data_IF_276818552861
#
_entry.id   IF_276818552861
#
_cell.length_a   1.000
_cell.length_b   1.000
_cell.length_c   1.000
_cell.angle_alpha   90.00
_cell.angle_beta   90.00
_cell.angle_gamma   90.00
#
_symmetry.space_group_name_H-M   'P 1'
#
loop_
_entity.id
_entity.type
_entity.pdbx_description
1 polymer ?
#
# COMPACT_ATOMS: atom_id res chain seq x y z
N UNK A 1 -28.62 -0.17 14.14
CA UNK A 1 -27.94 0.95 13.84
C UNK A 1 -28.04 0.33 12.31
N UNK A 2 -27.66 -0.83 11.30
CA UNK A 2 -27.45 -0.99 10.25
C UNK A 2 -28.42 -0.82 9.33
N UNK A 3 -29.79 -1.60 10.03
CA UNK A 3 -31.10 -1.28 9.43
C UNK A 3 -31.49 0.05 8.92
N UNK A 4 -30.92 0.97 10.18
CA UNK A 4 -31.53 2.61 10.01
C UNK A 4 -30.61 3.17 8.87
N UNK A 5 -29.22 2.60 8.98
CA UNK A 5 -28.30 3.74 8.35
C UNK A 5 -29.01 3.51 6.19
N UNK A 6 -29.31 2.12 6.47
CA UNK A 6 -29.25 1.41 5.32
C UNK A 6 -31.06 1.77 4.39
N UNK A 7 -31.67 2.17 5.10
CA UNK A 7 -33.33 2.88 4.98
C UNK A 7 -33.13 4.33 4.73
N UNK A 8 -32.02 5.14 4.82
CA UNK A 8 -31.43 6.49 4.49
C UNK A 8 -31.46 6.24 3.17
N UNK A 9 -30.71 5.59 2.40
CA UNK A 9 -30.31 5.34 1.21
C UNK A 9 -31.60 5.23 0.18
N UNK A 10 -31.27 4.99 -0.98
CA UNK A 10 -31.73 5.03 -2.20
C UNK A 10 -32.35 3.73 -2.52
N UNK A 11 -33.31 2.88 -3.04
CA UNK A 11 -34.24 1.85 -2.61
C UNK A 11 -33.16 1.07 -3.83
N UNK A 12 -32.56 1.10 -4.48
CA UNK A 12 -31.70 0.74 -5.99
C UNK A 12 -30.54 0.17 -4.77
N UNK A 13 -29.95 1.35 -3.92
CA UNK A 13 -28.85 1.04 -3.26
C UNK A 13 -28.68 0.40 -2.35
N UNK A 14 -30.07 -0.09 -1.60
CA UNK A 14 -30.77 -1.12 -0.94
C UNK A 14 -30.63 -2.41 -1.53
N UNK A 15 -31.12 -2.46 -2.08
CA UNK A 15 -30.96 -3.90 -3.54
C UNK A 15 -30.38 -4.15 -3.62
N UNK A 16 -28.73 -3.39 -4.10
CA UNK A 16 -27.60 -3.64 -4.66
C UNK A 16 -26.77 -4.15 -3.03
N UNK A 17 -26.96 -3.72 -1.93
CA UNK A 17 -26.47 -3.78 -0.95
C UNK A 17 -26.67 -5.02 -0.49
N UNK A 18 -27.63 -5.77 -0.84
CA UNK A 18 -28.13 -7.13 -0.12
C UNK A 18 -27.48 -8.33 -0.91
N UNK A 19 -27.80 -7.82 -2.62
CA UNK A 19 -27.04 -8.84 -3.33
C UNK A 19 -25.44 -8.85 -3.39
N UNK A 20 -24.63 -7.72 -2.69
CA UNK A 20 -23.41 -7.98 -2.40
C UNK A 20 -23.16 -9.57 -1.40
N UNK A 21 -21.62 -9.93 -1.90
CA UNK A 21 -21.50 -11.15 -1.42
C UNK A 21 -21.40 -11.44 0.38
N UNK A 22 -22.01 -12.45 0.58
CA UNK A 22 -21.80 -11.98 2.10
C UNK A 22 -21.38 -13.61 2.43
N UNK A 23 -19.80 -13.82 3.59
CA UNK A 23 -19.13 -15.00 4.02
C UNK A 23 -19.96 -15.29 5.04
N UNK A 24 -20.54 -14.35 5.59
CA UNK A 24 -20.93 -14.70 7.06
C UNK A 24 -22.56 -14.80 7.14
N UNK A 25 -22.60 -16.24 6.74
CA UNK A 25 -24.30 -16.75 7.03
C UNK A 25 -25.01 -18.20 8.14
N UNK A 26 -23.93 -17.53 9.13
CA UNK A 26 -24.16 -18.40 10.68
C UNK A 26 -25.25 -17.57 11.15
N UNK A 27 -26.31 -18.42 11.56
CA UNK A 27 -27.04 -17.84 12.15
C UNK A 27 -27.34 -16.82 13.60
N UNK A 28 -25.72 -16.60 14.04
CA UNK A 28 -25.07 -15.70 14.98
C UNK A 28 -25.10 -14.55 14.16
N UNK A 29 -25.30 -14.11 12.97
CA UNK A 29 -24.81 -12.75 11.97
C UNK A 29 -26.22 -12.44 11.46
N UNK A 30 -26.71 -11.25 11.72
CA UNK A 30 -27.67 -10.86 10.63
C UNK A 30 -27.38 -10.63 9.13
N UNK A 31 -27.81 -11.12 8.35
CA UNK A 31 -27.22 -10.73 6.60
C UNK A 31 -26.81 -9.64 6.61
N UNK A 32 -27.31 -8.43 6.88
CA UNK A 32 -27.06 -7.35 6.35
C UNK A 32 -25.84 -6.74 7.35
N UNK A 33 -25.91 -7.43 8.19
CA UNK A 33 -23.84 -7.31 9.46
C UNK A 33 -23.14 -8.12 8.42
N UNK A 34 -23.48 -9.61 7.79
CA UNK A 34 -22.35 -10.57 7.47
C UNK A 34 -22.22 -10.08 5.98
N UNK A 35 -23.33 -8.90 4.75
CA UNK A 35 -22.49 -8.43 4.10
C UNK A 35 -21.30 -7.67 4.50
N UNK A 36 -21.63 -6.21 5.25
CA UNK A 36 -20.87 -5.77 6.33
C UNK A 36 -19.19 -5.97 6.12
N UNK A 37 -19.56 -7.02 6.85
CA UNK A 37 -17.86 -7.60 6.86
C UNK A 37 -17.32 -8.00 6.37
N UNK A 38 -18.04 -8.63 5.14
CA UNK A 38 -17.30 -8.97 3.95
C UNK A 38 -16.78 -8.15 3.35
N UNK A 39 -17.80 -7.07 3.10
CA UNK A 39 -17.48 -5.91 1.89
C UNK A 39 -16.95 -4.76 2.14
N UNK A 40 -16.98 -4.53 3.18
CA UNK A 40 -16.62 -2.99 4.30
C UNK A 40 -14.96 -3.07 3.84
N UNK A 41 -14.90 -1.72 3.37
CA UNK A 41 -13.03 -1.56 3.06
C UNK A 41 -13.05 -0.36 4.18
N UNK A 42 -11.34 -0.44 4.79
CA UNK A 42 -11.21 0.48 6.14
C UNK A 42 -10.29 1.88 5.41
N UNK A 43 -11.02 2.60 6.09
CA UNK A 43 -10.31 4.16 5.38
C UNK A 43 -8.75 4.17 6.38
N UNK A 44 -8.23 4.67 5.45
CA UNK A 44 -6.43 4.74 5.92
C UNK A 44 -6.63 5.50 7.36
N UNK A 45 -5.78 5.24 8.31
CA UNK A 45 -5.42 5.95 9.58
C UNK A 45 -5.58 7.51 9.17
N UNK A 46 -4.67 7.80 8.19
CA UNK A 46 -4.07 9.39 8.16
C UNK A 46 -5.37 10.03 7.53
N UNK A 47 -6.89 9.25 7.14
CA UNK A 47 -7.98 9.69 6.58
C UNK A 47 -8.84 10.18 7.49
N UNK A 48 -8.96 8.91 8.29
CA UNK A 48 -9.89 8.69 9.23
C UNK A 48 -9.80 10.17 10.35
N UNK A 49 -8.76 10.50 10.78
CA UNK A 49 -7.93 11.71 11.99
C UNK A 49 -8.72 12.76 11.32
N UNK A 50 -8.70 13.06 9.77
CA UNK A 50 -8.77 14.42 9.08
C UNK A 50 -10.12 14.45 9.24
N UNK A 51 -11.23 13.34 9.21
CA UNK A 51 -12.54 13.46 8.79
C UNK A 51 -13.76 13.72 10.13
N UNK A 52 -12.99 13.09 11.54
CA UNK A 52 -13.80 13.55 13.06
C UNK A 52 -12.89 14.35 13.49
N UNK A 53 -12.63 15.84 13.29
CA UNK A 53 -11.42 16.14 14.04
C UNK A 53 -12.30 16.60 15.66
N UNK A 54 -10.91 16.35 16.79
CA UNK A 54 -11.67 16.10 18.26
C UNK A 54 -12.03 14.61 18.72
N UNK A 55 -12.02 13.07 17.76
CA UNK A 55 -12.22 12.47 18.49
C UNK A 55 -10.76 12.09 19.65
N UNK A 56 -10.90 11.85 20.64
CA UNK A 56 -10.05 11.73 21.67
C UNK A 56 -10.44 10.45 22.15
N UNK A 57 -10.80 9.27 21.49
CA UNK A 57 -11.20 7.78 21.87
C UNK A 57 -10.00 6.81 21.83
N UNK A 58 -9.57 6.98 22.85
CA UNK A 58 -8.20 5.79 22.32
C UNK A 58 -8.68 4.47 22.35
N UNK A 59 -9.85 4.18 21.96
CA UNK A 59 -10.30 3.16 21.08
C UNK A 59 -10.07 3.39 19.45
N UNK A 60 -10.04 2.49 19.44
CA UNK A 60 -9.77 2.17 17.69
C UNK A 60 -10.66 2.01 16.61
N UNK A 61 -11.37 3.43 16.70
CA UNK A 61 -12.20 3.47 15.81
C UNK A 61 -11.93 4.02 14.10
N UNK A 62 -12.21 2.67 13.84
CA UNK A 62 -11.93 2.67 12.64
C UNK A 62 -13.30 3.14 11.84
N UNK A 63 -13.20 3.79 10.58
CA UNK A 63 -14.21 4.19 9.82
C UNK A 63 -13.88 3.14 8.25
N UNK A 64 -15.02 2.74 7.99
CA UNK A 64 -15.56 2.02 7.14
C UNK A 64 -16.25 2.35 5.83
N UNK A 65 -16.20 1.95 4.52
CA UNK A 65 -17.40 2.12 3.67
C UNK A 65 -17.82 0.98 3.05
N UNK A 66 -18.77 1.03 2.57
CA UNK A 66 -19.42 -0.17 1.31
C UNK A 66 -19.75 -0.08 0.33
N UNK A 67 -18.72 -0.37 -0.72
CA UNK A 67 -18.45 0.22 -2.24
C UNK A 67 -19.45 -1.14 -3.40
N UNK A 68 -20.64 -0.49 -4.08
CA UNK A 68 -21.14 -1.53 -4.93
C UNK A 68 -19.86 -1.57 -5.95
N UNK A 69 -19.44 -1.06 -6.87
CA UNK A 69 -18.37 -1.16 -7.59
C UNK A 69 -17.28 -2.22 -7.08
N UNK A 70 -16.24 -1.66 -5.79
CA UNK A 70 -15.29 -1.99 -5.18
C UNK A 70 -15.52 -3.41 -4.84
N UNK A 71 -16.05 -3.76 -4.27
CA UNK A 71 -16.75 -4.66 -3.71
C UNK A 71 -17.05 -6.11 -4.37
N UNK A 72 -17.00 -5.95 -5.91
CA UNK A 72 -16.50 -6.81 -6.95
C UNK A 72 -15.03 -7.63 -7.30
N UNK A 73 -14.63 -6.66 -6.60
CA UNK A 73 -12.87 -6.84 -7.23
C UNK A 73 -12.11 -7.98 -6.52
N UNK A 74 -11.62 -8.72 -6.67
CA UNK A 74 -11.28 -10.18 -6.08
C UNK A 74 -10.28 -9.82 -5.56
N UNK A 75 -9.41 -10.84 -4.43
CA UNK A 75 -8.32 -10.85 -3.66
C UNK A 75 -7.54 -11.58 -4.36
N UNK A 76 -6.25 -10.51 -4.37
CA UNK A 76 -5.33 -11.65 -4.59
C UNK A 76 -3.83 -10.86 -3.40
N UNK A 77 -2.89 -12.20 -3.40
CA UNK A 77 -1.42 -11.72 -2.08
C UNK A 77 -0.90 -10.84 -3.29
N UNK A 78 -0.58 -10.68 -4.58
CA UNK A 78 -0.34 -10.35 -5.59
C UNK A 78 -1.09 -9.10 -6.32
N UNK A 79 -1.50 -7.99 -5.73
CA UNK A 79 -2.67 -7.15 -6.20
C UNK A 79 -1.94 -6.60 -7.25
N UNK A 80 -2.53 -6.05 -8.50
CA UNK A 80 -2.86 -5.29 -9.68
C UNK A 80 -2.83 -3.99 -9.11
N UNK A 81 -3.87 -3.53 -8.16
CA UNK A 81 -4.90 -2.35 -8.02
C UNK A 81 -4.87 -2.40 -6.48
N UNK A 82 -4.55 -0.78 -6.08
CA UNK A 82 -4.58 -0.30 -4.78
C UNK A 82 -6.03 0.23 -4.96
N UNK A 83 -6.77 0.33 -3.73
CA UNK A 83 -7.49 1.56 -2.84
C UNK A 83 -6.93 2.38 -2.15
N UNK A 84 -7.25 3.66 -2.47
CA UNK A 84 -7.40 4.71 -1.48
C UNK A 84 -8.54 5.28 -1.42
N UNK A 85 -8.57 6.72 -0.21
CA UNK A 85 -9.73 7.03 -0.15
C UNK A 85 -9.32 8.81 -0.40
N UNK A 86 -9.93 9.54 -1.43
CA UNK A 86 -9.77 10.33 -1.50
C UNK A 86 -10.72 12.42 -0.69
N UNK A 87 -10.41 12.38 0.46
CA UNK A 87 -11.11 13.22 1.48
C UNK A 87 -12.24 14.45 0.76
N UNK A 88 -11.69 15.24 0.22
CA UNK A 88 -11.96 16.42 -0.69
C UNK A 88 -13.35 15.75 -1.90
N UNK A 89 -13.12 14.64 -2.12
CA UNK A 89 -14.71 14.17 -3.39
C UNK A 89 -15.26 13.13 -2.27
N UNK A 90 -15.30 12.83 -1.04
CA UNK A 90 -15.30 11.65 -0.70
C UNK A 90 -15.60 10.59 -0.98
N UNK A 91 -14.56 10.22 -1.58
CA UNK A 91 -14.82 8.99 -2.85
C UNK A 91 -14.00 8.05 -2.34
N UNK A 92 -14.29 7.00 -2.85
CA UNK A 92 -12.98 5.77 -3.12
C UNK A 92 -12.21 5.49 -4.60
N UNK A 93 -11.22 5.67 -4.66
CA UNK A 93 -10.51 5.30 -5.90
C UNK A 93 -9.60 4.41 -5.73
N UNK A 94 -9.90 3.66 -6.92
CA UNK A 94 -9.03 2.35 -7.11
C UNK A 94 -7.88 2.87 -8.64
N UNK A 95 -6.95 2.61 -8.21
CA UNK A 95 -5.94 2.93 -9.33
C UNK A 95 -4.87 1.50 -9.31
N UNK A 96 -4.06 1.39 -10.64
CA UNK A 96 -3.76 0.22 -11.12
C UNK A 96 -2.30 0.86 -10.53
N UNK A 97 -1.47 -0.04 -10.04
CA UNK A 97 -0.20 -0.71 -9.51
C UNK A 97 0.45 -0.70 -10.01
N UNK A 98 0.40 -1.53 -11.32
CA UNK A 98 1.34 -1.34 -13.09
C UNK A 98 0.68 -1.98 -13.81
N UNK A 99 1.14 -1.93 -15.28
CA UNK A 99 0.44 -2.20 -15.95
C UNK A 99 -0.52 -3.70 -16.00
N UNK A 100 -1.71 -3.18 -16.86
CA UNK A 100 -2.38 -4.48 -16.71
C UNK A 100 -2.66 -4.68 -18.45
N UNK A 101 -2.32 -5.95 -18.50
CA UNK A 101 -2.84 -6.49 -19.99
C UNK A 101 -4.47 -6.97 -20.00
N UNK A 102 -4.84 -6.28 -21.61
CA UNK A 102 -6.12 -6.88 -21.69
C UNK A 102 -6.61 -8.18 -21.52
N UNK A 103 -7.88 -8.40 -20.78
CA UNK A 103 -8.28 -9.77 -20.16
C UNK A 103 -7.64 -10.22 -18.57
N UNK A 104 -7.10 -9.72 -17.93
CA UNK A 104 -6.17 -9.65 -16.82
C UNK A 104 -6.98 -9.36 -15.95
N UNK A 105 -7.66 -9.91 -14.95
CA UNK A 105 -8.78 -9.75 -13.93
C UNK A 105 -7.59 -8.63 -13.10
N UNK A 106 -8.43 -7.51 -12.69
CA UNK A 106 -8.33 -7.00 -12.01
C UNK A 106 -8.33 -7.08 -10.29
N UNK A 107 -7.06 -6.99 -9.35
CA UNK A 107 -7.35 -7.50 -8.06
C UNK A 107 -6.74 -6.84 -7.08
N UNK A 108 -7.37 -6.63 -5.57
CA UNK A 108 -6.68 -6.29 -4.44
C UNK A 108 -6.07 -6.64 -3.58
N UNK A 109 -5.46 -6.65 -2.61
CA UNK A 109 -5.49 -7.19 -1.69
C UNK A 109 -6.90 -6.68 -0.11
N UNK A 110 -6.63 -7.71 0.44
CA UNK A 110 -8.04 -7.50 1.53
C UNK A 110 -7.19 -7.90 2.86
N UNK A 111 -6.01 -7.89 2.98
CA UNK A 111 -4.90 -8.45 4.35
C UNK A 111 -3.91 -7.83 4.33
N UNK A 112 -3.56 -7.53 5.12
CA UNK A 112 -1.85 -7.46 5.02
C UNK A 112 -0.93 -8.26 4.27
N UNK A 113 -0.30 -8.17 3.21
CA UNK A 113 0.50 -9.23 2.27
C UNK A 113 1.54 -10.06 2.32
N UNK A 114 2.56 -8.68 3.45
CA UNK A 114 3.74 -9.54 3.50
C UNK A 114 3.72 -10.35 4.47
N UNK A 115 3.24 -10.99 5.24
CA UNK A 115 2.61 -12.26 6.18
C UNK A 115 2.73 -13.84 5.04
N UNK A 116 3.50 -14.75 6.36
CA UNK A 116 3.54 -15.80 5.51
C UNK A 116 2.75 -16.80 4.93
N UNK A 117 2.50 -16.97 4.18
CA UNK A 117 1.23 -18.08 3.58
C UNK A 117 0.20 -18.68 4.27
N UNK A 118 0.77 -19.17 5.63
CA UNK A 118 -0.19 -19.77 6.67
C UNK A 118 -0.87 -18.36 7.33
N UNK A 119 -0.45 -17.52 7.41
CA UNK A 119 -1.42 -16.46 7.96
C UNK A 119 -1.53 -15.42 6.94
N UNK A 120 -1.42 -15.12 6.46
CA UNK A 120 -2.66 -14.66 5.03
C UNK A 120 -3.82 -15.27 4.44
N UNK A 121 -3.77 -17.41 4.75
CA UNK A 121 -5.00 -17.86 4.35
C UNK A 121 -5.58 -17.57 5.78
N UNK A 122 -5.22 -17.53 7.18
CA UNK A 122 -5.89 -17.27 8.48
C UNK A 122 -6.74 -16.13 8.54
N UNK A 123 -6.01 -14.65 7.69
CA UNK A 123 -6.27 -13.81 7.64
C UNK A 123 -7.77 -13.60 6.54
N UNK A 124 -7.45 -14.49 5.51
CA UNK A 124 -8.91 -14.73 4.29
C UNK A 124 -9.66 -15.48 5.15
N UNK A 125 -9.50 -16.21 6.06
CA UNK A 125 -11.03 -17.40 6.39
C UNK A 125 -11.89 -16.27 6.68
N UNK A 126 -12.56 -15.03 6.99
CA UNK A 126 -13.59 -14.55 7.17
C UNK A 126 -14.50 -13.92 5.95
N UNK A 127 -13.26 -14.22 4.69
CA UNK A 127 -14.40 -14.31 3.45
C UNK A 127 -14.37 -15.40 2.98
N UNK A 128 -14.46 -16.62 3.13
CA UNK A 128 -14.96 -17.86 2.99
C UNK A 128 -14.45 -18.90 1.79
N UNK A 129 -13.26 -18.30 1.67
CA UNK A 129 -12.07 -18.68 0.47
C UNK A 129 -10.86 -19.08 0.61
N UNK A 130 -10.40 -20.11 -0.37
CA UNK A 130 -8.55 -20.34 0.04
C UNK A 130 -7.76 -19.30 -1.56
N UNK A 131 -7.17 -18.70 -0.75
CA UNK A 131 -5.91 -17.87 -2.30
C UNK A 131 -5.50 -18.83 -2.37
N UNK A 132 -5.35 -19.17 -4.07
CA UNK A 132 -4.64 -20.05 -5.05
C UNK A 132 -3.79 -19.05 -5.64
N UNK A 133 -3.24 -17.34 -6.01
CA UNK A 133 -2.42 -16.67 -6.44
C UNK A 133 -1.13 -17.51 -6.12
N UNK A 134 -0.11 -17.14 -7.35
CA UNK A 134 0.38 -17.96 -7.10
C UNK A 134 2.05 -17.65 -6.09
N UNK A 135 1.72 -16.91 -5.07
CA UNK A 135 2.48 -16.59 -3.98
C UNK A 135 1.80 -17.49 -2.65
N UNK A 136 1.35 -17.76 -2.96
CA UNK A 136 0.12 -18.68 -1.78
C UNK A 136 0.29 -20.34 -2.84
N UNK A 137 0.41 -20.31 -4.13
CA UNK A 137 0.65 -21.65 -4.28
C UNK A 137 2.33 -22.19 -4.34
N UNK A 138 2.81 -21.15 -4.28
CA UNK A 138 4.38 -21.49 -4.01
C UNK A 138 4.96 -20.70 -2.83
N UNK A 139 4.30 -21.33 -1.09
CA UNK A 139 4.70 -20.64 -0.21
C UNK A 139 6.06 -20.76 0.49
N UNK A 140 7.09 -21.20 0.07
CA UNK A 140 8.31 -21.74 0.80
C UNK A 140 9.34 -20.91 -0.02
N UNK A 141 9.17 -20.37 -1.69
CA UNK A 141 9.78 -19.14 -2.12
C UNK A 141 8.86 -17.86 -1.98
N UNK A 142 7.78 -17.31 -1.84
CA UNK A 142 7.32 -16.48 -1.45
C UNK A 142 7.30 -15.66 -0.20
N UNK A 143 7.38 -16.52 0.66
CA UNK A 143 7.55 -16.55 2.45
C UNK A 143 9.08 -16.00 2.57
N UNK A 144 9.99 -16.49 2.11
CA UNK A 144 11.06 -16.03 2.05
C UNK A 144 11.44 -14.69 1.34
N UNK A 145 10.86 -14.80 0.66
CA UNK A 145 11.19 -13.23 -0.18
C UNK A 145 10.80 -12.08 0.56
N UNK A 146 9.31 -12.50 1.21
CA UNK A 146 8.36 -11.49 1.64
C UNK A 146 9.36 -11.38 3.25
N UNK A 147 9.88 -12.64 3.42
CA UNK A 147 11.13 -12.13 5.41
C UNK A 147 11.63 -11.39 4.74
N UNK A 148 12.41 -11.28 3.81
CA UNK A 148 13.38 -10.75 3.37
C UNK A 148 13.22 -9.49 3.20
N UNK A 149 11.98 -9.05 2.67
CA UNK A 149 11.31 -7.29 2.44
C UNK A 149 11.05 -6.48 3.76
N UNK A 150 10.30 -7.93 4.42
CA UNK A 150 9.84 -7.24 5.94
C UNK A 150 11.56 -6.76 7.10
N UNK A 151 11.88 -7.54 6.94
CA UNK A 151 13.51 -7.80 7.48
C UNK A 151 14.44 -6.41 7.03
N UNK A 152 14.00 -6.26 6.06
CA UNK A 152 15.01 -4.98 5.46
C UNK A 152 14.25 -3.30 5.11
N UNK A 153 12.47 -3.44 6.26
CA UNK A 153 12.17 -2.38 6.32
C UNK A 153 12.79 -1.31 6.75
N UNK A 154 12.96 -0.14 6.36
CA UNK A 154 13.20 1.06 6.70
C UNK A 154 12.28 2.45 6.90
N UNK A 155 12.93 3.27 7.95
CA UNK A 155 12.57 4.61 7.80
C UNK A 155 13.73 5.63 6.96
N UNK A 156 13.22 5.86 5.59
CA UNK A 156 14.29 6.25 4.84
C UNK A 156 15.21 7.64 5.36
N UNK A 157 14.63 8.52 5.89
CA UNK A 157 14.90 9.90 6.17
C UNK A 157 16.16 9.44 7.01
N UNK A 158 15.78 8.94 8.12
CA UNK A 158 16.51 8.40 9.55
C UNK A 158 17.63 7.80 8.91
N UNK A 159 17.78 6.35 8.15
CA UNK A 159 18.18 5.52 7.76
C UNK A 159 19.69 6.50 6.55
N UNK A 160 18.82 7.16 5.58
CA UNK A 160 20.22 7.88 4.86
C UNK A 160 20.60 9.22 5.58
N UNK A 161 20.23 9.63 6.59
CA UNK A 161 21.02 10.24 7.91
C UNK A 161 22.41 9.78 8.64
N UNK A 162 21.89 8.78 8.79
CA UNK A 162 22.79 7.85 10.05
C UNK A 162 23.59 7.58 8.80
N UNK A 163 23.49 6.86 7.42
CA UNK A 163 24.69 6.08 6.71
C UNK A 163 25.23 7.41 6.20
N UNK A 164 24.76 8.50 5.78
CA UNK A 164 25.98 9.93 5.44
C UNK A 164 26.80 9.97 6.32
N UNK A 165 26.36 9.88 7.41
CA UNK A 165 27.43 9.85 8.61
C UNK A 165 28.62 8.24 9.10
N UNK A 166 28.35 7.72 8.15
CA UNK A 166 29.23 6.36 8.71
C UNK A 166 30.10 6.16 7.72
N UNK A 167 31.48 6.71 8.05
CA UNK A 167 32.30 6.08 6.91
C UNK A 167 32.10 5.00 7.00
N UNK A 168 32.16 3.61 7.92
CA UNK A 168 32.53 2.47 7.89
C UNK A 168 31.65 1.77 6.86
N UNK A 169 30.63 2.10 6.67
CA UNK A 169 29.79 1.83 5.08
C UNK A 169 29.71 2.02 3.92
N UNK A 170 30.01 1.32 2.65
CA UNK A 170 30.26 1.73 1.59
C UNK A 170 29.25 2.85 1.01
N UNK A 171 29.64 3.56 -0.15
CA UNK A 171 29.10 4.34 -0.82
C UNK A 171 27.51 3.50 -1.56
N UNK A 172 27.68 2.44 -1.81
CA UNK A 172 26.32 2.10 -2.35
C UNK A 172 26.01 0.84 -1.33
N UNK A 173 25.81 1.21 -0.25
CA UNK A 173 25.07 0.40 0.92
C UNK A 173 23.32 0.39 0.79
N UNK A 174 23.28 1.39 1.21
CA UNK A 174 21.97 1.60 1.19
C UNK A 174 21.12 1.28 -0.56
N UNK A 175 21.99 1.23 -1.56
CA UNK A 175 21.78 1.32 -2.56
C UNK A 175 21.47 0.21 -3.35
N UNK A 176 22.16 -1.09 -2.53
CA UNK A 176 22.13 -2.50 -2.70
C UNK A 176 20.88 -2.98 -1.79
N UNK A 177 20.94 -2.28 -0.69
CA UNK A 177 19.72 -3.30 -0.06
C UNK A 177 18.37 -2.10 -0.57
N UNK A 178 17.96 -1.50 -0.83
CA UNK A 178 16.85 -0.46 -1.63
C UNK A 178 16.70 -1.32 -2.69
N UNK A 179 17.73 -1.79 -3.56
CA UNK A 179 17.52 -2.07 -4.96
C UNK A 179 17.08 -3.54 -4.50
N UNK A 180 17.96 -4.33 -3.83
CA UNK A 180 17.25 -5.96 -3.25
C UNK A 180 15.79 -6.03 -3.27
N UNK A 181 15.56 -5.45 -2.15
CA UNK A 181 13.69 -4.73 -1.98
C UNK A 181 12.65 -4.51 -2.87
N UNK A 182 13.39 -3.62 -3.79
CA UNK A 182 12.33 -3.32 -4.95
C UNK A 182 12.38 -4.31 -5.54
N UNK A 183 13.42 -5.44 -5.96
CA UNK A 183 13.68 -6.13 -6.73
C UNK A 183 12.25 -7.47 -6.55
N UNK A 184 12.19 -7.78 -5.25
CA UNK A 184 12.01 -8.53 -4.65
C UNK A 184 10.33 -8.04 -4.31
N UNK A 185 9.67 -7.22 -4.43
CA UNK A 185 8.82 -6.68 -4.23
C UNK A 185 8.04 -6.73 -5.69
N UNK A 186 8.57 -6.37 -6.60
CA UNK A 186 8.53 -7.02 -8.02
C UNK A 186 7.62 -8.25 -8.37
N UNK A 187 9.22 -9.42 -8.13
CA UNK A 187 8.40 -10.76 -8.62
C UNK A 187 7.54 -11.06 -7.50
N UNK A 188 7.30 -10.38 -6.27
CA UNK A 188 6.02 -10.56 -5.22
C UNK A 188 4.66 -10.01 -5.75
N UNK A 189 4.86 -8.90 -6.81
CA UNK A 189 3.71 -8.14 -7.30
C UNK A 189 3.13 -7.44 -6.01
N UNK A 190 4.01 -7.18 -5.29
CA UNK A 190 3.86 -6.22 -4.21
C UNK A 190 4.64 -4.42 -4.38
N UNK A 191 4.14 -4.01 -5.78
CA UNK A 191 4.36 -2.73 -5.55
C UNK A 191 3.58 -1.86 -5.20
N UNK A 192 2.53 -2.47 -5.43
CA UNK A 192 1.01 -1.93 -4.51
C UNK A 192 1.40 -1.04 -3.13
N UNK A 193 2.14 -1.31 -2.08
CA UNK A 193 2.81 -1.35 -1.09
C UNK A 193 3.12 -0.08 -0.64
N UNK A 194 2.70 1.13 -0.21
CA UNK A 194 3.45 2.12 0.05
C UNK A 194 4.52 1.83 1.09
N UNK A 195 3.65 1.25 2.28
CA UNK A 195 5.33 0.79 3.06
C UNK A 195 6.53 0.57 2.75
N UNK A 196 6.33 -0.52 2.43
CA UNK A 196 7.89 -1.11 2.30
C UNK A 196 8.04 -0.61 0.62
N UNK A 197 7.50 -0.34 -0.34
CA UNK A 197 8.15 -0.84 -1.39
C UNK A 197 8.14 0.84 -2.05
N UNK A 198 7.32 1.39 -1.46
CA UNK A 198 7.64 3.38 -1.17
C UNK A 198 8.64 3.81 -0.41
N UNK A 199 8.91 3.27 1.10
CA UNK A 199 10.02 3.48 1.47
C UNK A 199 11.36 3.50 0.86
N UNK A 200 11.64 1.93 0.19
CA UNK A 200 12.80 1.74 -0.35
C UNK A 200 13.20 2.98 -1.71
N UNK A 201 11.96 3.04 -2.36
CA UNK A 201 12.02 4.08 -3.51
C UNK A 201 12.51 5.35 -3.13
N UNK A 202 11.60 5.81 -2.12
CA UNK A 202 12.11 7.45 -1.01
C UNK A 202 13.81 7.20 -0.34
N UNK A 203 14.05 5.84 -0.12
CA UNK A 203 15.68 5.61 0.34
C UNK A 203 16.61 5.41 -0.69
N UNK A 204 16.12 4.95 -1.92
CA UNK A 204 16.95 5.14 -3.22
C UNK A 204 16.90 6.23 -3.49
N UNK A 205 16.24 6.95 -3.89
CA UNK A 205 16.03 8.27 -4.25
C UNK A 205 16.94 9.36 -3.33
N UNK A 206 16.44 9.55 -2.05
CA UNK A 206 17.58 9.93 -1.14
C UNK A 206 19.40 9.63 -0.90
N UNK A 207 19.55 8.37 -1.13
CA UNK A 207 20.82 8.31 -1.45
C UNK A 207 21.95 8.46 -3.09
N UNK A 208 20.63 8.45 -4.20
CA UNK A 208 21.73 9.11 -4.79
C UNK A 208 21.58 10.80 -4.76
N UNK A 209 20.53 11.47 -4.53
CA UNK A 209 21.08 12.72 -3.74
C UNK A 209 22.13 13.05 -2.82
N UNK A 210 22.18 11.87 -1.96
CA UNK A 210 23.31 11.93 -0.72
C UNK A 210 24.64 11.77 -1.59
N UNK A 211 24.93 11.51 -3.06
CA UNK A 211 25.76 10.95 -3.51
C UNK A 211 25.66 12.06 -4.74
N UNK A 212 25.22 12.83 -4.82
CA UNK A 212 25.37 13.63 -6.05
C UNK A 212 25.02 12.97 -7.61
N UNK A 213 24.34 12.01 -7.64
CA UNK A 213 24.19 11.20 -8.45
C UNK A 213 22.76 11.94 -9.35
N UNK A 214 23.06 12.99 -10.42
CA UNK A 214 22.11 13.69 -11.02
C UNK A 214 21.14 12.74 -11.99
N UNK A 215 21.28 12.08 -12.51
CA UNK A 215 20.73 11.08 -13.18
C UNK A 215 19.33 9.94 -12.95
N UNK A 216 20.24 9.63 -11.86
CA UNK A 216 19.81 8.29 -11.15
C UNK A 216 18.85 8.33 -10.03
N UNK A 217 19.00 9.95 -9.73
CA UNK A 217 18.49 10.84 -8.37
C UNK A 217 16.84 10.86 -9.71
N UNK A 218 16.54 11.45 -10.89
CA UNK A 218 15.68 12.04 -11.54
C UNK A 218 14.87 10.22 -12.05
N UNK A 219 15.54 9.67 -12.62
CA UNK A 219 14.92 8.00 -12.46
C UNK A 219 14.09 7.61 -11.43
N UNK A 220 15.00 7.05 -10.34
CA UNK A 220 14.43 6.82 -8.78
C UNK A 220 13.07 7.99 -8.16
N UNK A 221 13.12 9.38 -8.42
CA UNK A 221 12.25 10.21 -8.70
C UNK A 221 11.07 9.80 -8.95
N UNK A 222 11.08 9.64 -10.66
CA UNK A 222 9.75 9.47 -11.30
C UNK A 222 9.46 8.59 -10.70
N UNK A 223 9.87 6.94 -10.31
CA UNK A 223 9.21 6.23 -9.96
C UNK A 223 8.86 6.10 -8.30
N UNK A 224 8.87 7.42 -7.84
CA UNK A 224 8.20 7.13 -6.59
C UNK A 224 7.34 8.27 -6.71
N UNK A 225 7.62 9.50 -7.74
CA UNK A 225 6.44 10.14 -8.04
C UNK A 225 4.87 9.18 -8.65
N UNK A 226 5.16 7.92 -9.30
CA UNK A 226 4.56 7.44 -10.40
C UNK A 226 3.58 6.53 -9.15
N UNK A 227 4.55 5.90 -8.33
CA UNK A 227 3.64 5.27 -6.60
C UNK A 227 2.73 6.62 -6.15
N UNK A 228 3.03 7.50 -5.91
CA UNK A 228 2.57 8.59 -5.11
C UNK A 228 1.11 8.89 -5.80
N UNK A 229 1.50 9.35 -6.99
CA UNK A 229 0.27 9.42 -7.99
C UNK A 229 -0.84 7.44 -7.77
N UNK A 230 -0.06 6.50 -7.40
CA UNK A 230 -1.28 5.60 -7.73
C UNK A 230 -1.94 5.43 -5.66
N UNK A 231 -1.32 5.79 -4.83
CA UNK A 231 -1.65 5.98 -3.79
C UNK A 231 -2.28 7.20 -3.43
N UNK A 232 -2.04 7.83 -3.92
CA UNK A 232 -2.95 9.90 -4.17
C UNK A 232 -3.36 9.90 -5.46
N UNK A 233 -4.18 9.93 -6.25
CA UNK A 233 -4.23 9.80 -7.66
C UNK A 233 -4.98 11.49 -7.58
N UNK A 234 -5.69 11.98 -6.62
CA UNK A 234 -6.50 13.21 -6.36
C UNK A 234 -5.98 14.45 -5.93
N UNK A 235 -4.92 14.05 -4.69
CA UNK A 235 -4.27 15.15 -3.60
C UNK A 235 -3.18 15.77 -4.49
N UNK A 236 -2.58 15.63 -5.68
CA UNK A 236 -1.72 16.02 -5.82
C UNK A 236 -0.44 15.38 -5.36
N UNK A 237 1.06 15.65 -6.18
CA UNK A 237 2.14 14.70 -5.22
C UNK A 237 2.33 15.18 -3.73
N UNK A 238 2.28 14.93 -2.96
CA UNK A 238 2.61 14.42 -1.67
C UNK A 238 3.47 14.36 -1.10
N UNK A 239 4.79 13.82 -2.31
CA UNK A 239 6.13 13.96 -2.10
C UNK A 239 6.71 14.71 -3.19
N UNK A 240 6.34 15.34 -3.89
CA UNK A 240 7.07 16.40 -4.54
C UNK A 240 7.86 17.41 -3.74
N UNK A 241 7.35 17.79 -3.19
CA UNK A 241 7.85 19.20 -2.31
C UNK A 241 9.00 18.45 -1.25
N UNK A 242 9.36 17.15 -0.98
CA UNK A 242 10.00 16.22 -0.64
C UNK A 242 11.43 16.11 -1.59
N UNK A 243 10.96 15.59 -2.76
CA UNK A 243 12.07 15.06 -3.80
C UNK A 243 11.68 16.54 -4.56
N UNK A 244 12.48 17.49 -4.77
CA UNK A 244 12.54 18.84 -5.78
C UNK A 244 12.84 18.46 -7.34
N UNK A 245 12.67 19.09 -8.64
CA UNK A 245 12.36 18.44 -10.12
C UNK A 245 14.25 18.83 -9.79
N UNK A 246 14.70 19.80 -9.36
CA UNK A 246 15.92 20.26 -9.37
C UNK A 246 17.25 19.17 -8.54
N UNK A 247 18.05 18.64 -8.95
CA UNK A 247 18.55 17.61 -7.79
C UNK A 247 19.21 18.43 -6.39
N UNK A 248 19.56 19.90 -7.30
CA UNK A 248 20.71 20.05 -6.38
C UNK A 248 20.00 21.08 -5.14
N UNK A 249 18.10 21.49 -5.46
CA UNK A 249 17.79 21.96 -4.37
C UNK A 249 17.68 20.67 -3.05
N UNK A 250 18.09 19.23 -3.33
CA UNK A 250 17.59 18.65 -2.15
C UNK A 250 18.51 18.60 -1.26
N UNK A 251 18.30 19.07 -0.19
CA UNK A 251 18.63 18.81 1.29
C UNK A 251 19.69 18.05 1.47
N UNK A 252 19.75 17.19 1.05
CA UNK A 252 20.96 16.28 1.29
C UNK A 252 21.86 16.12 0.25
N UNK A 253 21.70 16.68 -0.88
CA UNK A 253 22.55 16.63 -2.36
C UNK A 253 24.08 16.43 -1.62
N UNK A 254 24.56 16.13 -2.17
CA UNK A 254 25.68 15.77 -2.26
C UNK A 254 26.98 15.47 -0.56
N UNK A 255 25.80 15.15 0.11
CA UNK A 255 26.42 15.18 1.88
C UNK A 255 27.15 14.03 2.22
N UNK A 256 26.99 12.82 1.02
CA UNK A 256 28.05 11.61 1.25
C UNK A 256 29.40 12.18 0.34
N UNK A 257 30.24 12.35 1.30
CA UNK A 257 31.39 12.32 0.72
C UNK A 257 31.83 10.81 0.06
N UNK A 258 32.31 10.56 -0.74
CA UNK A 258 32.63 9.32 -1.51
C UNK A 258 33.70 8.97 -0.39
N UNK A 259 34.37 7.36 -0.43
CA UNK A 259 35.30 7.24 0.10
C UNK A 259 36.76 7.79 -1.16
N UNK A 260 38.03 8.33 -0.39
CA UNK A 260 38.69 8.64 -1.06
C UNK A 260 39.88 7.08 -1.85
N UNK A 261 39.43 6.83 -3.35
CA UNK A 261 40.45 5.58 -3.88
C UNK A 261 42.00 5.47 -3.65
#
# INVERSE_FOLDING_TARGET
MLRLLLARMEPEKQRTYRELANAHTTNRITPLLGVLRTNAIMLPEQVWRKTWPGNTSEDDEKLSGVCEVLSRINHSCRPNAVVDFHIPSFTYVLTAARTIPAGTEITRTYIENAEPAADRQLALRPYGFRCRCAACASPRVSDLRRWQIVKDACEPLPAVRAWMRDPALTDDHLIRVSKRVLQLGQEEGMEASAGFYGAHLLQLTLSYAALGERERYLEARERMLALGRCHHPLDGQLTGWLLPKVPEEQVVWGHRVPALD
#
